data_IF_139105768326
#
_entry.id   IF_139105768326
#
_cell.length_a   1.000
_cell.length_b   1.000
_cell.length_c   1.000
_cell.angle_alpha   90.00
_cell.angle_beta   90.00
_cell.angle_gamma   90.00
#
_symmetry.space_group_name_H-M   'P 1'
#
loop_
_entity.id
_entity.type
_entity.pdbx_description
1 polymer ?
#
# COMPACT_ATOMS: atom_id res chain seq x y z
N UNK A 1 73.62 11.95 -45.84
CA UNK A 1 73.32 11.53 -44.28
C UNK A 1 71.50 11.06 -44.83
N UNK A 2 71.24 9.77 -44.59
CA UNK A 2 69.95 9.77 -44.96
C UNK A 2 69.51 9.25 -44.04
N UNK A 3 68.37 9.76 -43.66
CA UNK A 3 67.91 9.25 -42.01
C UNK A 3 66.55 8.53 -43.11
N UNK A 4 66.80 6.94 -42.24
CA UNK A 4 66.03 5.78 -42.33
C UNK A 4 64.62 6.39 -41.71
N UNK A 5 63.45 6.27 -42.32
CA UNK A 5 61.89 6.29 -41.54
C UNK A 5 61.68 4.75 -40.97
N UNK A 6 61.72 5.00 -39.74
CA UNK A 6 61.04 3.13 -39.22
C UNK A 6 59.46 3.63 -39.47
N UNK A 7 59.31 2.37 -40.32
CA UNK A 7 57.73 2.75 -40.42
C UNK A 7 57.47 1.28 -39.33
N UNK A 8 56.68 1.99 -37.92
CA UNK A 8 56.14 1.18 -37.17
C UNK A 8 54.92 0.29 -37.65
N UNK A 9 54.73 -1.08 -37.51
CA UNK A 9 53.38 -1.89 -38.21
C UNK A 9 52.34 -1.19 -37.46
N UNK A 10 50.65 -0.60 -37.87
CA UNK A 10 49.95 -0.70 -37.30
C UNK A 10 48.91 -1.40 -35.91
N UNK A 11 49.67 -2.43 -36.28
CA UNK A 11 49.29 -3.37 -35.01
C UNK A 11 49.43 -3.48 -33.84
N UNK A 12 50.90 -2.46 -33.59
CA UNK A 12 51.81 -2.15 -32.21
C UNK A 12 50.91 -1.03 -31.30
N UNK A 13 50.18 -0.21 -32.09
CA UNK A 13 49.36 1.01 -31.98
C UNK A 13 48.38 0.45 -30.89
N UNK A 14 47.58 -0.27 -31.66
CA UNK A 14 46.24 -0.98 -31.00
C UNK A 14 46.50 -1.76 -29.56
N UNK A 15 47.76 -2.81 -29.71
CA UNK A 15 47.83 -3.15 -28.12
C UNK A 15 48.06 -2.67 -27.43
N UNK A 16 48.79 -1.25 -27.84
CA UNK A 16 49.14 -0.14 -26.41
C UNK A 16 48.15 0.40 -26.18
N UNK A 17 47.40 0.67 -26.98
CA UNK A 17 46.43 1.56 -26.38
C UNK A 17 45.30 0.89 -25.62
N UNK A 18 45.07 -0.71 -25.93
CA UNK A 18 44.32 -1.23 -25.10
C UNK A 18 44.22 -1.07 -23.94
N UNK A 19 46.10 -1.97 -23.69
CA UNK A 19 46.70 -1.98 -22.25
C UNK A 19 46.52 -0.97 -21.37
N UNK A 20 46.69 0.17 -22.13
CA UNK A 20 46.62 1.76 -21.29
C UNK A 20 45.05 2.22 -21.43
N UNK A 21 44.28 1.98 -21.50
CA UNK A 21 42.59 1.94 -20.97
C UNK A 21 42.20 0.93 -20.36
N UNK A 22 42.73 -0.13 -20.34
CA UNK A 22 42.28 -1.31 -19.72
C UNK A 22 42.92 -0.72 -18.34
N UNK A 23 44.34 -0.26 -17.71
CA UNK A 23 44.91 -0.26 -16.83
C UNK A 23 44.40 1.64 -16.14
N UNK A 24 43.92 2.41 -16.95
CA UNK A 24 43.32 3.38 -16.72
C UNK A 24 41.65 3.31 -16.00
N UNK A 25 41.14 2.29 -16.88
CA UNK A 25 39.71 1.77 -16.19
C UNK A 25 39.81 0.63 -14.69
N UNK A 26 40.83 0.61 -14.97
CA UNK A 26 41.30 -0.57 -13.41
C UNK A 26 41.29 0.59 -12.17
N UNK A 27 42.47 1.56 -12.74
CA UNK A 27 42.77 2.67 -11.55
C UNK A 27 41.22 4.18 -11.38
N UNK A 28 40.07 3.85 -11.78
CA UNK A 28 39.05 5.06 -12.45
C UNK A 28 37.73 4.41 -11.16
N UNK A 29 37.66 2.75 -11.33
CA UNK A 29 36.87 1.99 -10.20
C UNK A 29 37.04 2.35 -9.00
N UNK A 30 36.43 3.46 -8.15
CA UNK A 30 36.29 3.19 -6.85
C UNK A 30 35.98 1.91 -6.02
N UNK A 31 37.51 1.17 -5.51
CA UNK A 31 37.07 -0.27 -5.18
C UNK A 31 35.70 0.10 -3.93
N UNK A 32 34.83 -0.65 -4.09
CA UNK A 32 33.65 -0.89 -3.67
C UNK A 32 34.05 -1.31 -2.16
N UNK A 33 33.84 -0.84 -0.73
CA UNK A 33 33.95 -1.33 0.22
C UNK A 33 33.89 -2.92 0.23
N UNK A 34 34.06 -4.13 0.61
CA UNK A 34 33.64 -5.44 0.25
C UNK A 34 32.94 -5.27 1.43
N UNK A 35 31.13 -5.21 1.03
CA UNK A 35 30.10 -5.25 2.03
C UNK A 35 30.29 -6.28 2.71
N UNK A 36 30.89 -6.72 3.92
CA UNK A 36 30.27 -7.85 4.29
C UNK A 36 29.27 -8.51 4.43
N UNK A 37 29.05 -9.48 4.38
CA UNK A 37 27.31 -9.98 4.06
C UNK A 37 27.07 -9.86 5.34
N UNK A 38 26.09 -8.61 5.60
CA UNK A 38 24.96 -8.61 6.63
C UNK A 38 23.87 -9.72 6.81
N UNK A 39 24.72 -10.64 7.87
CA UNK A 39 23.99 -11.74 8.20
C UNK A 39 22.47 -11.41 9.16
N UNK A 40 21.70 -11.89 8.22
CA UNK A 40 20.34 -11.47 8.83
C UNK A 40 20.37 -12.25 9.48
N UNK A 41 20.22 -12.02 11.00
CA UNK A 41 19.18 -13.11 11.66
C UNK A 41 17.63 -12.79 11.67
N UNK A 42 17.42 -13.70 10.69
CA UNK A 42 15.96 -13.80 10.60
C UNK A 42 15.97 -14.72 12.13
N UNK A 43 15.16 -13.66 12.93
CA UNK A 43 14.70 -14.87 13.92
C UNK A 43 13.29 -15.17 13.02
N UNK A 44 13.44 -16.55 12.87
CA UNK A 44 12.33 -17.62 12.13
C UNK A 44 11.82 -17.55 13.63
N UNK A 45 10.39 -17.47 13.71
CA UNK A 45 9.33 -17.88 14.67
C UNK A 45 9.00 -19.13 14.20
N UNK A 46 9.21 -20.29 15.13
CA UNK A 46 8.55 -21.46 14.88
C UNK A 46 7.39 -21.11 13.57
N UNK A 47 7.09 -22.04 12.94
CA UNK A 47 5.83 -21.94 12.08
C UNK A 47 4.66 -22.21 12.90
N UNK A 48 3.26 -21.63 13.03
CA UNK A 48 2.74 -21.90 14.10
C UNK A 48 1.89 -23.07 14.13
N UNK A 49 2.05 -24.19 15.23
CA UNK A 49 1.33 -25.47 15.18
C UNK A 49 -0.13 -25.21 14.11
N UNK A 50 0.12 -26.33 13.82
CA UNK A 50 -1.32 -26.31 12.67
C UNK A 50 -2.59 -26.60 13.41
N UNK A 51 -3.18 -26.47 14.82
CA UNK A 51 -4.10 -26.90 16.20
C UNK A 51 -4.60 -25.50 16.30
N UNK A 52 -4.44 -24.15 16.02
CA UNK A 52 -5.05 -23.16 17.06
C UNK A 52 -6.03 -22.59 15.92
N UNK A 53 -6.89 -22.59 15.42
CA UNK A 53 -7.93 -21.55 14.83
C UNK A 53 -7.58 -20.86 15.23
N UNK A 54 -6.90 -19.84 14.49
CA UNK A 54 -6.59 -17.98 14.65
C UNK A 54 -7.83 -17.42 14.38
N UNK A 55 -8.37 -16.98 15.42
CA UNK A 55 -9.77 -16.00 15.73
C UNK A 55 -9.56 -14.49 15.28
N UNK A 56 -9.99 -14.45 13.98
CA UNK A 56 -10.27 -12.79 14.02
C UNK A 56 -10.95 -12.29 14.38
N UNK A 57 -10.41 -10.77 14.94
CA UNK A 57 -11.56 -10.15 16.25
C UNK A 57 -12.08 -9.56 15.45
N UNK A 58 -12.58 -9.17 14.38
CA UNK A 58 -13.57 -8.42 13.38
C UNK A 58 -14.70 -9.75 13.07
N UNK A 59 -16.35 -9.52 13.99
CA UNK A 59 -16.99 -10.12 13.94
C UNK A 59 -17.86 -9.89 12.58
N UNK A 60 -18.80 -10.43 11.70
CA UNK A 60 -20.10 -9.97 10.94
C UNK A 60 -21.57 -10.07 11.56
N UNK A 61 -21.79 -9.43 11.59
CA UNK A 61 -23.07 -8.69 11.94
C UNK A 61 -24.36 -9.67 11.28
N UNK A 62 -25.38 -10.30 12.32
CA UNK A 62 -26.67 -10.79 12.03
C UNK A 62 -27.69 -10.65 11.00
N UNK A 63 -27.03 -9.06 10.53
CA UNK A 63 -28.10 -8.74 9.10
C UNK A 63 -27.15 -9.03 7.87
N UNK A 64 -28.14 -9.32 7.56
CA UNK A 64 -27.63 -10.14 6.07
C UNK A 64 -27.54 -9.17 4.73
N UNK A 65 -28.11 -7.88 5.07
CA UNK A 65 -27.93 -6.13 4.29
C UNK A 65 -28.41 -5.37 4.97
N UNK A 66 -27.45 -4.20 5.28
CA UNK A 66 -26.02 -3.92 4.52
C UNK A 66 -25.17 -5.06 5.95
N UNK A 67 -24.11 -5.45 4.90
CA UNK A 67 -22.76 -6.07 5.96
C UNK A 67 -22.23 -5.09 7.27
N UNK A 68 -22.09 -5.40 8.13
CA UNK A 68 -21.78 -4.94 9.49
C UNK A 68 -20.53 -6.00 9.69
N UNK A 69 -19.12 -5.38 9.86
CA UNK A 69 -17.99 -6.09 10.28
C UNK A 69 -17.33 -5.09 11.28
N UNK A 70 -17.90 -5.55 12.57
CA UNK A 70 -17.70 -5.29 13.77
C UNK A 70 -16.18 -5.46 14.90
N UNK A 71 -15.36 -5.31 14.91
CA UNK A 71 -14.27 -5.69 16.35
C UNK A 71 -14.69 -6.01 17.28
N UNK A 72 -14.28 -7.29 17.20
CA UNK A 72 -15.11 -8.07 18.70
C UNK A 72 -13.68 -7.94 19.85
N UNK A 73 -13.28 -7.00 20.31
CA UNK A 73 -12.11 -7.16 21.85
C UNK A 73 -12.78 -6.60 23.13
N UNK A 74 -12.28 -7.25 23.80
CA UNK A 74 -12.03 -6.93 25.24
C UNK A 74 -11.00 -5.86 25.31
N UNK A 75 -11.78 -4.86 26.44
CA UNK A 75 -11.06 -3.59 26.66
C UNK A 75 -10.84 -3.73 27.82
N UNK A 76 -9.19 -3.77 28.14
CA UNK A 76 -9.17 -3.40 29.71
C UNK A 76 -9.53 -2.17 30.36
N UNK A 77 -10.01 -3.01 31.57
CA UNK A 77 -10.52 -2.12 32.78
C UNK A 77 -9.76 -1.01 33.07
N UNK A 78 -8.43 -1.30 33.17
CA UNK A 78 -7.18 -0.56 33.63
C UNK A 78 -6.79 0.22 32.63
N UNK A 79 -7.76 1.11 32.28
CA UNK A 79 -7.20 2.54 31.51
C UNK A 79 -5.93 3.35 32.58
N UNK A 80 -4.97 2.06 32.33
CA UNK A 80 -3.25 2.58 32.45
C UNK A 80 -3.13 3.47 31.19
N UNK A 81 -3.18 4.74 31.85
CA UNK A 81 -2.61 6.00 31.05
C UNK A 81 -2.07 4.95 29.78
N UNK A 82 -2.35 5.69 28.59
CA UNK A 82 -1.58 4.93 27.59
C UNK A 82 -0.34 5.77 27.54
N UNK A 83 0.67 5.16 27.99
CA UNK A 83 2.07 5.51 28.28
C UNK A 83 2.28 6.11 27.03
N UNK A 84 2.27 7.69 26.71
CA UNK A 84 2.42 8.18 25.27
C UNK A 84 3.77 8.06 24.41
N UNK A 85 3.73 7.42 23.70
CA UNK A 85 4.85 6.79 22.71
C UNK A 85 5.56 8.23 22.59
N UNK A 86 6.86 7.90 23.36
CA UNK A 86 8.31 8.95 23.27
C UNK A 86 8.83 8.42 22.73
N UNK A 87 9.94 9.50 21.84
CA UNK A 87 10.91 9.22 21.35
C UNK A 87 12.16 9.85 21.87
N UNK A 88 13.41 9.85 22.26
CA UNK A 88 14.46 10.33 22.64
C UNK A 88 14.95 11.41 21.76
N UNK A 89 15.39 12.48 22.41
CA UNK A 89 14.98 14.35 21.49
C UNK A 89 16.35 13.73 20.71
N UNK A 90 17.97 13.72 21.08
CA UNK A 90 18.89 12.99 20.40
C UNK A 90 18.57 12.79 19.43
N UNK A 91 17.54 11.11 18.93
CA UNK A 91 17.04 10.58 17.73
C UNK A 91 16.68 11.05 16.99
N UNK A 92 16.02 13.12 17.27
CA UNK A 92 15.32 13.85 16.23
C UNK A 92 15.97 15.01 15.80
N UNK A 93 16.86 15.47 16.84
CA UNK A 93 17.61 16.73 16.89
C UNK A 93 18.84 16.47 17.07
N UNK A 94 19.61 15.23 17.24
CA UNK A 94 21.04 15.00 17.21
C UNK A 94 21.67 15.03 18.53
N UNK A 95 22.68 14.44 18.26
CA UNK A 95 23.97 14.59 19.52
C UNK A 95 24.15 15.64 20.39
N UNK A 96 23.82 16.76 20.30
CA UNK A 96 23.49 18.19 21.07
C UNK A 96 22.53 18.55 21.83
N UNK A 97 21.44 17.53 21.41
CA UNK A 97 20.07 17.64 22.28
C UNK A 97 20.28 16.97 23.65
N UNK A 98 19.80 17.82 24.66
CA UNK A 98 20.07 17.21 26.04
C UNK A 98 18.87 16.17 25.78
N UNK A 99 19.57 14.77 26.37
CA UNK A 99 18.72 13.62 26.55
C UNK A 99 17.17 13.97 27.39
N UNK A 100 16.21 14.68 26.69
CA UNK A 100 14.89 14.05 27.45
C UNK A 100 13.76 13.54 25.73
N UNK A 101 12.52 12.93 26.39
CA UNK A 101 11.97 12.44 25.70
C UNK A 101 10.86 13.30 25.06
N UNK A 102 10.62 13.08 24.10
CA UNK A 102 9.66 13.97 22.91
C UNK A 102 8.27 13.04 22.88
N UNK A 103 6.91 13.80 23.14
CA UNK A 103 5.75 13.37 22.60
C UNK A 103 5.64 13.62 21.36
N UNK A 104 4.23 13.20 20.67
CA UNK A 104 4.11 13.62 19.53
C UNK A 104 3.65 15.12 19.46
N UNK A 105 2.95 15.69 20.65
CA UNK A 105 2.67 16.57 20.61
C UNK A 105 4.05 17.82 20.51
N UNK A 106 5.28 17.28 20.94
CA UNK A 106 6.47 17.83 21.11
C UNK A 106 7.03 17.74 19.44
N UNK A 107 7.02 16.42 19.16
CA UNK A 107 7.18 16.64 17.65
C UNK A 107 6.59 17.62 16.51
N UNK A 108 5.10 17.99 16.40
CA UNK A 108 3.96 18.79 16.17
C UNK A 108 5.04 20.20 16.20
N UNK A 109 5.77 20.56 17.17
CA UNK A 109 6.15 21.39 17.52
C UNK A 109 7.76 22.03 16.50
N UNK A 110 8.15 21.13 16.53
CA UNK A 110 9.65 21.35 15.72
C UNK A 110 9.92 21.55 14.71
N UNK A 111 10.58 22.71 14.06
CA UNK A 111 10.49 23.12 12.93
C UNK A 111 11.47 22.18 12.02
N UNK A 112 10.82 21.77 10.85
CA UNK A 112 11.04 21.43 9.82
C UNK A 112 12.78 20.94 9.58
N UNK A 113 13.28 22.75 9.71
CA UNK A 113 14.71 22.54 9.50
C UNK A 113 15.58 21.96 10.42
N UNK A 114 15.09 21.92 11.55
CA UNK A 114 15.71 21.14 12.62
C UNK A 114 16.10 19.80 13.11
N UNK A 115 15.36 18.59 12.20
CA UNK A 115 15.13 17.44 12.33
C UNK A 115 16.34 16.88 11.34
N UNK A 116 16.85 16.52 12.11
CA UNK A 116 18.42 14.96 11.93
C UNK A 116 17.53 14.58 11.18
N UNK A 117 18.25 14.20 9.77
CA UNK A 117 18.58 13.04 8.66
C UNK A 117 19.45 12.36 8.72
N UNK A 118 19.50 10.93 8.15
CA UNK A 118 18.04 10.23 8.11
C UNK A 118 17.63 10.22 9.30
N UNK A 119 15.80 9.83 9.45
CA UNK A 119 15.32 9.61 10.25
C UNK A 119 15.92 8.76 11.77
N UNK A 120 15.71 8.46 12.43
CA UNK A 120 16.02 6.80 13.16
C UNK A 120 14.51 6.65 12.58
N UNK A 121 14.54 5.16 12.84
CA UNK A 121 13.26 4.71 13.19
C UNK A 121 11.99 5.20 14.12
N UNK A 122 12.75 4.64 15.54
CA UNK A 122 12.05 5.17 16.37
C UNK A 122 11.02 6.21 16.46
N UNK A 123 11.33 7.35 15.85
CA UNK A 123 10.51 8.55 15.38
C UNK A 123 9.23 8.35 14.99
N UNK A 124 8.69 7.31 14.15
CA UNK A 124 7.74 6.70 13.28
C UNK A 124 6.46 6.08 14.52
N UNK A 125 7.19 5.60 15.57
CA UNK A 125 6.86 4.80 16.83
C UNK A 125 6.00 6.21 17.99
N UNK A 126 6.51 7.28 17.72
CA UNK A 126 6.28 8.27 18.80
C UNK A 126 5.04 9.16 17.55
N UNK A 127 3.44 8.36 17.59
CA UNK A 127 2.29 8.62 16.89
C UNK A 127 1.63 9.36 18.18
N UNK A 128 0.35 9.77 17.76
CA UNK A 128 -0.68 10.04 18.95
C UNK A 128 -1.12 9.21 19.68
N UNK A 129 -0.98 7.88 19.31
CA UNK A 129 -1.42 7.02 19.97
C UNK A 129 -0.22 6.01 20.31
N UNK A 130 -0.29 5.72 21.19
CA UNK A 130 1.25 5.06 22.39
C UNK A 130 1.50 3.53 22.36
N UNK A 131 0.56 3.00 21.25
CA UNK A 131 -0.05 1.59 21.29
C UNK A 131 1.89 0.70 20.41
N UNK A 132 2.15 -0.47 21.01
CA UNK A 132 2.48 -1.29 20.60
C UNK A 132 1.56 -2.23 19.50
N UNK A 133 1.60 -1.57 18.13
CA UNK A 133 0.69 -2.26 17.44
C UNK A 133 1.05 -3.69 17.17
N UNK A 134 1.58 -4.50 17.23
CA UNK A 134 2.36 -5.98 16.97
C UNK A 134 1.89 -6.40 18.25
N UNK A 135 1.80 -5.79 19.70
CA UNK A 135 1.23 -6.48 21.41
C UNK A 135 -0.66 -6.24 21.02
N UNK A 136 -0.81 -5.13 20.24
CA UNK A 136 -2.21 -5.39 19.85
C UNK A 136 -2.46 -6.25 19.61
N UNK A 137 -1.88 -6.51 18.29
CA UNK A 137 -2.37 -7.88 16.97
C UNK A 137 -2.02 -9.33 17.66
N UNK A 138 -0.90 -9.24 18.54
CA UNK A 138 -1.03 -10.78 19.01
C UNK A 138 -1.87 -10.53 20.65
N UNK A 139 -2.51 -9.44 21.00
CA UNK A 139 -3.58 -9.52 21.85
C UNK A 139 -4.89 -10.21 21.29
N UNK A 140 -5.69 -9.55 20.31
CA UNK A 140 -6.67 -9.32 19.40
C UNK A 140 -6.01 -10.84 18.82
N UNK A 141 -5.63 -11.63 18.40
CA UNK A 141 -5.60 -12.68 18.28
C UNK A 141 -5.89 -13.93 18.92
N UNK A 142 -5.12 -13.59 20.49
CA UNK A 142 -5.40 -14.64 21.59
C UNK A 142 -6.52 -14.16 22.66
N UNK A 143 -7.49 -13.08 21.97
CA UNK A 143 -8.62 -13.01 22.59
C UNK A 143 -7.96 -12.37 24.22
N UNK A 144 -7.41 -11.97 24.09
CA UNK A 144 -6.72 -10.80 25.31
C UNK A 144 -7.00 -9.06 25.21
N UNK A 145 -7.06 -8.41 26.78
CA UNK A 145 -7.50 -7.67 26.41
C UNK A 145 -6.84 -6.61 25.72
N UNK A 146 -7.06 -5.38 25.33
CA UNK A 146 -6.78 -4.42 24.61
C UNK A 146 -6.29 -3.23 25.63
N UNK A 147 -6.02 -1.88 25.23
CA UNK A 147 -6.15 -1.07 25.98
C UNK A 147 -6.80 0.01 26.15
N UNK A 148 -7.34 0.14 24.67
CA UNK A 148 -7.82 1.09 24.38
C UNK A 148 -8.65 0.34 22.75
N UNK A 149 -9.80 1.49 22.57
CA UNK A 149 -10.68 0.93 21.59
C UNK A 149 -9.95 1.39 20.17
N UNK A 150 -10.28 0.87 18.91
CA UNK A 150 -9.60 1.92 17.60
C UNK A 150 -9.92 3.50 17.07
N UNK A 151 -9.29 3.65 16.88
CA UNK A 151 -9.20 5.32 16.11
C UNK A 151 -10.11 5.59 14.71
N UNK A 152 -9.18 4.81 13.81
CA UNK A 152 -10.15 5.00 12.88
C UNK A 152 -11.56 4.19 12.98
N UNK A 153 -12.31 3.67 13.88
CA UNK A 153 -13.36 3.13 13.98
C UNK A 153 -13.49 1.31 13.87
N UNK A 154 -14.22 1.22 14.48
CA UNK A 154 -14.22 -0.05 15.51
C UNK A 154 -15.50 -1.17 14.25
N UNK A 155 -16.38 -0.32 13.47
CA UNK A 155 -17.32 -0.93 12.90
C UNK A 155 -17.28 -0.15 11.36
N UNK A 156 -17.28 -1.30 10.57
CA UNK A 156 -17.34 -0.97 8.77
C UNK A 156 -18.19 -1.71 8.22
N UNK A 157 -19.08 -0.70 7.60
CA UNK A 157 -20.74 -0.86 6.91
C UNK A 157 -20.29 -0.84 5.70
N UNK A 158 -20.64 -2.22 4.52
CA UNK A 158 -20.83 -2.71 3.15
C UNK A 158 -22.03 -2.61 3.14
N UNK A 159 -22.04 -1.97 1.51
CA UNK A 159 -23.74 -1.66 1.33
C UNK A 159 -23.51 -3.17 0.15
N UNK A 160 -22.52 -3.64 -0.15
CA UNK A 160 -22.27 -4.35 -1.45
C UNK A 160 -21.17 -5.28 -1.05
N UNK A 161 -20.90 -6.40 -1.20
CA UNK A 161 -20.01 -7.14 -1.33
C UNK A 161 -20.13 -8.44 -2.43
N UNK A 162 -18.96 -8.51 -2.80
CA UNK A 162 -19.10 -9.60 -4.31
C UNK A 162 -19.27 -11.26 -3.76
N UNK A 163 -20.44 -11.61 -4.46
CA UNK A 163 -21.11 -12.73 -4.18
C UNK A 163 -20.11 -14.02 -5.27
N UNK A 164 -18.91 -13.63 -5.99
CA UNK A 164 -18.47 -14.52 -6.50
C UNK A 164 -16.79 -14.46 -5.67
N UNK A 165 -16.45 -13.77 -5.31
CA UNK A 165 -14.96 -13.61 -4.38
C UNK A 165 -15.45 -13.34 -2.69
N UNK A 166 -14.82 -14.08 -2.10
CA UNK A 166 -14.78 -14.07 -0.33
C UNK A 166 -15.93 -14.39 -0.19
N UNK A 167 -17.53 -14.75 -0.54
CA UNK A 167 -18.46 -14.28 -0.12
C UNK A 167 -18.77 -15.44 1.11
N UNK A 168 -19.32 -14.75 1.92
CA UNK A 168 -19.60 -15.85 3.24
C UNK A 168 -20.51 -17.13 3.00
N UNK A 169 -21.36 -16.79 2.53
CA UNK A 169 -22.42 -17.75 2.29
C UNK A 169 -22.37 -18.21 0.84
N UNK A 170 -20.81 -18.10 0.11
CA UNK A 170 -20.39 -19.16 -1.11
C UNK A 170 -18.86 -19.59 -0.79
N UNK A 171 -19.05 -20.82 -0.33
CA UNK A 171 -18.22 -22.15 -0.35
C UNK A 171 -17.04 -21.77 -1.42
N UNK A 172 -17.69 -21.98 -2.68
CA UNK A 172 -16.70 -21.91 -3.94
C UNK A 172 -16.30 -20.71 -4.20
N UNK A 173 -16.89 -19.43 -3.71
CA UNK A 173 -16.04 -18.12 -4.22
C UNK A 173 -14.82 -17.95 -2.81
N UNK A 174 -15.06 -18.73 -1.82
CA UNK A 174 -13.76 -19.04 -0.32
C UNK A 174 -12.56 -19.97 -1.09
N UNK A 175 -12.29 -20.62 -2.24
CA UNK A 175 -11.35 -21.12 -2.51
C UNK A 175 -10.41 -20.39 -3.52
N UNK A 176 -10.06 -19.09 -3.41
CA UNK A 176 -8.80 -18.38 -4.02
C UNK A 176 -7.77 -18.45 -3.83
N UNK A 177 -6.56 -18.43 -4.38
CA UNK A 177 -5.15 -18.20 -4.61
C UNK A 177 -4.49 -17.09 -4.75
N UNK A 178 -5.31 -16.11 -5.65
CA UNK A 178 -4.83 -14.89 -5.66
C UNK A 178 -6.29 -13.99 -5.63
N UNK A 179 -6.51 -12.56 -5.03
CA UNK A 179 -7.63 -11.70 -5.32
C UNK A 179 -6.94 -10.37 -6.30
N UNK A 180 -7.10 -10.52 -6.83
CA UNK A 180 -6.63 -8.90 -7.55
C UNK A 180 -8.47 -7.83 -7.27
N UNK A 181 -8.09 -6.56 -6.23
CA UNK A 181 -8.80 -6.14 -5.42
C UNK A 181 -8.30 -4.67 -6.44
N UNK A 182 -9.27 -4.07 -7.57
CA UNK A 182 -9.18 -2.67 -7.87
C UNK A 182 -9.82 -1.59 -7.46
N UNK A 183 -9.18 -0.83 -6.74
CA UNK A 183 -9.45 0.22 -6.11
C UNK A 183 -10.09 1.52 -7.50
N UNK A 184 -11.58 1.36 -7.89
CA UNK A 184 -12.31 1.98 -8.50
C UNK A 184 -13.23 3.54 -7.84
N UNK A 185 -13.41 4.27 -8.74
CA UNK A 185 -14.31 5.12 -8.38
C UNK A 185 -15.25 4.62 -8.51
N UNK A 186 -16.22 4.95 -7.91
CA UNK A 186 -18.24 4.91 -8.89
C UNK A 186 -18.54 4.66 -10.21
N UNK A 187 -18.37 6.42 -10.64
CA UNK A 187 -18.24 6.72 -12.00
C UNK A 187 -17.73 5.94 -13.08
N UNK A 188 -16.87 5.32 -13.28
CA UNK A 188 -15.50 4.45 -13.55
C UNK A 188 -15.88 3.24 -14.61
N UNK A 189 -17.42 3.30 -14.66
CA UNK A 189 -17.80 1.75 -15.41
C UNK A 189 -17.32 1.25 -16.67
N UNK A 190 -16.65 1.79 -17.45
CA UNK A 190 -15.78 2.02 -18.44
C UNK A 190 -14.38 1.59 -18.17
N UNK A 191 -14.16 1.85 -17.28
CA UNK A 191 -12.47 1.36 -16.73
C UNK A 191 -12.87 -0.10 -16.43
N UNK A 192 -14.01 -0.24 -14.99
CA UNK A 192 -14.30 -1.47 -14.84
C UNK A 192 -14.32 -2.37 -16.02
N UNK A 193 -15.51 -2.13 -17.21
CA UNK A 193 -15.44 -3.09 -18.09
C UNK A 193 -14.53 -3.31 -19.17
N UNK A 194 -13.08 -2.45 -19.22
CA UNK A 194 -11.57 -2.97 -19.99
C UNK A 194 -11.28 -3.83 -18.87
N UNK A 195 -11.48 -3.62 -17.55
CA UNK A 195 -10.77 -4.52 -16.45
C UNK A 195 -11.06 -6.37 -16.44
N UNK A 196 -12.82 -6.08 -16.89
CA UNK A 196 -12.92 -6.98 -16.41
C UNK A 196 -13.12 -8.22 -18.24
N UNK A 197 -12.99 -7.89 -19.36
CA UNK A 197 -12.44 -7.92 -20.46
C UNK A 197 -10.96 -8.55 -20.56
N UNK A 198 -9.95 -7.79 -19.42
CA UNK A 198 -8.56 -8.19 -19.68
C UNK A 198 -8.41 -9.47 -18.70
N UNK A 199 -9.34 -9.64 -17.91
CA UNK A 199 -9.15 -10.43 -16.56
C UNK A 199 -10.17 -11.64 -16.64
N UNK A 200 -11.09 -11.75 -17.51
CA UNK A 200 -11.90 -12.65 -17.35
C UNK A 200 -11.43 -13.99 -18.28
N UNK A 201 -10.46 -14.01 -18.81
CA UNK A 201 -9.88 -15.23 -18.96
C UNK A 201 -9.40 -15.84 -18.29
N UNK A 202 -8.92 -15.33 -16.64
CA UNK A 202 -8.00 -16.22 -16.03
C UNK A 202 -9.04 -15.90 -14.15
N UNK A 203 -10.35 -15.17 -14.16
CA UNK A 203 -11.26 -15.38 -13.60
C UNK A 203 -12.35 -16.44 -13.49
N UNK A 204 -12.54 -17.26 -14.86
CA UNK A 204 -13.35 -18.09 -15.24
C UNK A 204 -12.48 -19.48 -15.30
N UNK A 205 -12.92 -19.94 -13.97
CA UNK A 205 -12.87 -21.57 -13.30
C UNK A 205 -12.15 -22.65 -14.61
N UNK A 206 -12.78 -22.70 -15.69
CA UNK A 206 -12.68 -23.39 -16.82
C UNK A 206 -11.13 -23.14 -17.56
N UNK A 207 -10.57 -22.13 -17.38
CA UNK A 207 -10.02 -21.20 -18.62
C UNK A 207 -7.87 -21.09 -17.60
N UNK A 208 -8.08 -21.39 -16.74
CA UNK A 208 -7.14 -21.50 -15.90
C UNK A 208 -5.97 -22.47 -16.03
N UNK A 209 -5.66 -23.52 -17.17
CA UNK A 209 -5.14 -24.24 -17.64
C UNK A 209 -3.38 -24.25 -17.24
N UNK A 210 -3.11 -23.00 -17.19
CA UNK A 210 -1.50 -22.81 -17.14
C UNK A 210 -1.21 -22.65 -16.05
N UNK A 211 -1.52 -21.73 -15.16
CA UNK A 211 -0.96 -21.10 -13.73
C UNK A 211 -1.92 -22.09 -12.59
N UNK A 212 -2.60 -22.89 -12.69
CA UNK A 212 -3.52 -23.81 -11.71
C UNK A 212 -3.77 -22.44 -10.32
N UNK A 213 -4.02 -21.33 -10.89
CA UNK A 213 -4.38 -20.54 -9.95
C UNK A 213 -5.81 -20.31 -10.03
N UNK A 214 -6.64 -20.44 -9.00
CA UNK A 214 -7.69 -19.67 -9.11
C UNK A 214 -7.87 -18.15 -8.56
N UNK A 215 -8.22 -17.34 -9.55
CA UNK A 215 -8.17 -16.37 -9.13
C UNK A 215 -9.67 -15.64 -9.15
N UNK A 216 -9.47 -14.17 -8.24
CA UNK A 216 -10.44 -13.30 -7.83
C UNK A 216 -10.58 -12.23 -8.20
N UNK A 217 -11.32 -11.49 -8.79
CA UNK A 217 -11.23 -9.91 -9.21
C UNK A 217 -12.74 -8.99 -8.56
N UNK A 218 -12.22 -8.41 -7.83
CA UNK A 218 -13.21 -7.00 -7.65
C UNK A 218 -13.24 -5.83 -7.67
N UNK A 219 -13.97 -5.26 -7.46
CA UNK A 219 -13.56 -3.67 -7.83
C UNK A 219 -14.17 -2.90 -6.15
N UNK A 220 -12.94 -2.41 -5.66
CA UNK A 220 -13.68 -1.49 -4.37
C UNK A 220 -13.76 -0.39 -4.29
N UNK A 221 -15.17 0.03 -3.70
CA UNK A 221 -15.34 1.89 -4.05
C UNK A 221 -16.13 2.13 -2.78
N UNK A 222 -16.26 3.33 -2.87
CA UNK A 222 -17.43 3.71 -1.30
C UNK A 222 -18.60 4.19 -2.77
N UNK A 223 -19.56 5.09 -2.03
CA UNK A 223 -20.90 5.97 -2.63
C UNK A 223 -20.26 7.35 -3.59
N UNK A 224 -21.31 7.48 -4.42
CA UNK A 224 -20.95 8.73 -4.91
C UNK A 224 -21.16 10.06 -3.65
N UNK A 225 -20.42 11.45 -4.46
CA UNK A 225 -20.46 11.98 -3.43
C UNK A 225 -21.95 12.86 -3.29
N UNK A 226 -22.33 13.01 -2.11
CA UNK A 226 -24.02 14.06 -2.49
C UNK A 226 -23.89 15.45 -2.50
N UNK A 227 -22.47 16.57 -1.92
CA UNK A 227 -22.37 17.45 -2.18
C UNK A 227 -22.17 18.00 -3.70
N UNK A 228 -22.28 18.65 -4.11
CA UNK A 228 -22.34 19.06 -5.11
C UNK A 228 -21.11 19.91 -5.81
N UNK A 229 -20.05 20.30 -4.89
CA UNK A 229 -18.72 21.32 -4.57
C UNK A 229 -17.50 19.60 -4.39
N UNK A 230 -16.77 19.81 -5.27
CA UNK A 230 -15.27 18.76 -4.78
C UNK A 230 -14.58 19.74 -4.16
N UNK A 231 -15.08 20.97 -3.36
CA UNK A 231 -14.27 21.64 -2.39
C UNK A 231 -13.64 20.94 -0.80
N UNK A 232 -12.64 21.04 -0.59
CA UNK A 232 -12.16 20.76 0.48
C UNK A 232 -11.67 22.33 1.31
N UNK A 233 -12.15 22.14 2.88
CA UNK A 233 -10.65 22.53 3.78
C UNK A 233 -9.73 22.00 4.01
N UNK A 234 -8.57 22.30 3.32
CA UNK A 234 -7.34 21.76 4.16
C UNK A 234 -6.35 22.68 4.39
N UNK A 235 -5.37 23.02 5.60
CA UNK A 235 -4.68 23.79 6.02
C UNK A 235 -5.09 25.33 6.30
N UNK A 236 -5.86 25.38 6.64
CA UNK A 236 -7.03 26.92 6.27
C UNK A 236 -7.28 27.02 4.99
N UNK A 237 -6.92 26.27 3.63
CA UNK A 237 -7.28 26.45 2.51
C UNK A 237 -8.53 25.39 2.40
N UNK A 238 -9.39 26.60 1.39
CA UNK A 238 -9.86 25.56 0.11
C UNK A 238 -9.48 25.62 -1.15
N UNK A 239 -9.27 23.61 -1.19
CA UNK A 239 -8.70 23.29 -2.19
C UNK A 239 -10.08 23.07 -3.16
N UNK A 240 -10.34 22.99 -4.63
CA UNK A 240 -10.95 22.24 -5.71
C UNK A 240 -9.90 21.43 -6.35
N UNK A 241 -11.06 20.43 -6.41
CA UNK A 241 -10.23 18.81 -6.76
C UNK A 241 -10.97 18.59 -7.64
N UNK A 242 -11.55 19.32 -8.74
CA UNK A 242 -12.50 19.13 -10.03
C UNK A 242 -12.23 17.91 -10.98
N UNK A 243 -11.04 17.69 -11.34
CA UNK A 243 -10.96 16.42 -12.13
C UNK A 243 -9.88 15.34 -10.81
N UNK A 244 -9.61 15.12 -10.03
CA UNK A 244 -9.51 14.25 -8.96
C UNK A 244 -10.57 13.74 -8.03
N UNK A 245 -11.17 12.87 -8.08
CA UNK A 245 -11.78 11.97 -7.60
C UNK A 245 -14.13 12.49 -6.77
N UNK A 246 -14.45 11.91 -7.90
CA UNK A 246 -15.74 11.79 -7.74
C UNK A 246 -16.07 13.05 -8.89
N UNK A 247 -17.05 13.28 -9.78
CA UNK A 247 -17.47 13.84 -10.71
C UNK A 247 -18.35 14.90 -9.88
N UNK A 248 -17.87 16.13 -10.16
CA UNK A 248 -18.80 17.10 -9.38
C UNK A 248 -20.26 16.81 -10.15
N UNK A 249 -21.55 15.62 -9.60
CA UNK A 249 -22.30 15.24 -9.89
C UNK A 249 -24.17 16.36 -9.18
N UNK A 250 -24.34 16.52 -10.70
CA UNK A 250 -25.86 17.31 -10.08
C UNK A 250 -26.74 16.27 -9.88
N UNK A 251 -27.96 16.95 -9.57
CA UNK A 251 -28.74 15.70 -8.91
C UNK A 251 -29.26 14.93 -10.23
N UNK A 252 -28.95 15.43 -11.34
CA UNK A 252 -29.54 14.33 -12.49
C UNK A 252 -28.11 13.12 -12.36
N UNK A 253 -27.02 13.75 -12.77
CA UNK A 253 -26.08 12.97 -12.49
C UNK A 253 -25.54 11.86 -11.66
N UNK A 254 -26.47 12.39 -10.28
CA UNK A 254 -26.56 11.46 -9.75
C UNK A 254 -27.40 10.33 -9.02
N UNK A 255 -28.62 10.81 -10.01
CA UNK A 255 -29.83 9.40 -10.34
C UNK A 255 -28.99 8.75 -11.29
N UNK A 256 -28.70 9.30 -12.63
CA UNK A 256 -28.16 8.88 -13.51
C UNK A 256 -26.70 7.52 -13.13
N UNK A 257 -25.71 8.11 -12.22
CA UNK A 257 -24.84 7.40 -11.37
C UNK A 257 -25.38 5.98 -11.00
N UNK A 258 -26.97 6.42 -10.07
CA UNK A 258 -27.24 5.14 -9.00
C UNK A 258 -28.01 4.33 -9.99
N UNK A 259 -28.33 4.91 -11.05
CA UNK A 259 -29.03 4.09 -12.27
C UNK A 259 -27.70 2.99 -12.66
N UNK A 260 -27.41 3.25 -13.05
CA UNK A 260 -25.79 2.93 -13.97
C UNK A 260 -25.30 1.76 -13.02
N UNK A 261 -25.26 2.34 -11.49
CA UNK A 261 -24.41 1.34 -10.60
C UNK A 261 -25.10 -0.14 -10.43
N UNK A 262 -26.89 0.25 -10.23
CA UNK A 262 -27.50 -0.93 -10.11
C UNK A 262 -27.68 -1.49 -11.07
N UNK A 263 -27.62 -1.10 -12.19
CA UNK A 263 -27.70 -1.97 -13.70
C UNK A 263 -26.44 -2.95 -13.45
N UNK A 264 -25.13 -2.00 -12.96
CA UNK A 264 -24.03 -3.16 -13.16
C UNK A 264 -23.70 -4.21 -11.74
N UNK A 265 -24.29 -3.19 -10.45
CA UNK A 265 -24.93 -4.51 -9.47
C UNK A 265 -25.07 -6.07 -10.21
N UNK A 266 -26.51 -5.58 -10.36
CA UNK A 266 -27.26 -7.11 -11.27
C UNK A 266 -26.46 -7.60 -12.22
N UNK A 267 -25.51 -7.28 -12.45
CA UNK A 267 -24.95 -8.14 -13.93
C UNK A 267 -23.70 -8.92 -13.49
N UNK A 268 -23.21 -8.03 -12.69
CA UNK A 268 -21.83 -8.36 -12.02
C UNK A 268 -22.10 -8.63 -10.64
N UNK A 269 -21.01 -9.79 -10.44
CA UNK A 269 -20.80 -10.44 -8.54
C UNK A 269 -19.54 -9.58 -8.66
N UNK A 270 -19.28 -8.25 -8.94
CA UNK A 270 -17.49 -8.63 -8.38
C UNK A 270 -17.45 -7.00 -7.67
N UNK A 271 -18.35 -6.23 -7.08
CA UNK A 271 -18.40 -4.72 -6.36
C UNK A 271 -18.36 -5.40 -4.83
N UNK A 272 -17.43 -4.39 -4.10
CA UNK A 272 -17.04 -4.08 -2.85
C UNK A 272 -17.66 -2.56 -2.44
N UNK A 273 -18.21 -2.23 -2.06
CA UNK A 273 -18.90 -0.91 -1.77
C UNK A 273 -19.36 -0.84 -0.01
N UNK A 274 -18.11 0.16 0.46
CA UNK A 274 -18.37 0.58 1.62
C UNK A 274 -19.42 1.73 1.45
N UNK A 275 -19.83 2.04 3.15
CA UNK A 275 -20.22 3.01 3.16
C UNK A 275 -19.92 4.46 3.98
N UNK A 276 -18.94 4.88 3.01
CA UNK A 276 -18.22 6.36 3.17
C UNK A 276 -18.26 6.88 1.60
N UNK A 277 -18.11 8.03 1.53
CA UNK A 277 -18.33 9.15 0.10
C UNK A 277 -17.04 8.71 -0.53
N UNK A 278 -16.77 8.48 -1.69
CA UNK A 278 -15.93 8.20 -2.76
C UNK A 278 -15.09 9.44 -3.09
N UNK A 279 -14.05 9.65 -2.70
CA UNK A 279 -13.26 11.33 -2.87
C UNK A 279 -12.21 11.17 -2.53
N UNK A 280 -11.33 11.98 -3.16
CA UNK A 280 -9.84 11.75 -3.54
C UNK A 280 -9.08 11.78 -1.92
N UNK A 281 -9.72 12.53 -1.49
CA UNK A 281 -9.13 12.84 0.65
C UNK A 281 -9.73 11.00 1.19
N UNK A 282 -10.41 10.69 1.01
CA UNK A 282 -11.05 9.36 1.44
C UNK A 282 -10.67 8.10 0.91
N UNK A 283 -9.45 8.04 -0.22
CA UNK A 283 -8.55 7.09 -0.51
C UNK A 283 -7.96 6.50 0.89
N UNK A 284 -7.46 7.07 1.76
CA UNK A 284 -7.24 6.71 3.11
C UNK A 284 -8.12 5.60 3.62
N UNK A 285 -9.18 5.98 3.52
CA UNK A 285 -10.72 5.20 4.21
C UNK A 285 -11.15 3.96 3.06
N UNK A 286 -10.79 4.64 1.92
CA UNK A 286 -10.93 3.30 0.76
C UNK A 286 -10.38 2.34 1.26
N UNK A 287 -8.87 2.87 1.24
CA UNK A 287 -7.58 1.51 1.56
C UNK A 287 -8.17 0.22 2.81
N UNK A 288 -8.65 1.69 3.86
CA UNK A 288 -8.77 0.44 5.24
C UNK A 288 -10.20 -0.29 5.03
N UNK A 289 -11.23 -0.11 4.31
CA UNK A 289 -12.11 -0.76 4.07
C UNK A 289 -12.10 -1.75 3.05
N UNK A 290 -10.72 -1.72 1.83
CA UNK A 290 -10.11 -2.79 1.18
C UNK A 290 -10.04 -3.51 2.35
N UNK A 291 -8.97 -3.30 3.05
CA UNK A 291 -7.77 -4.34 3.63
C UNK A 291 -8.79 -5.08 4.51
N UNK A 292 -10.09 -4.30 5.18
CA UNK A 292 -11.24 -4.82 6.25
C UNK A 292 -11.68 -5.86 5.66
N UNK A 293 -12.42 -5.69 4.73
CA UNK A 293 -12.95 -6.28 3.69
C UNK A 293 -12.11 -7.54 3.66
N UNK A 294 -10.97 -7.63 2.72
CA UNK A 294 -9.91 -8.47 2.30
C UNK A 294 -10.07 -9.83 3.78
N UNK A 295 -9.25 -8.78 4.52
CA UNK A 295 -8.61 -9.64 5.76
C UNK A 295 -10.11 -10.69 6.59
N UNK A 296 -10.51 -9.87 6.74
CA UNK A 296 -12.28 -10.72 7.31
C UNK A 296 -12.96 -11.74 6.57
N UNK A 297 -13.10 -11.14 5.00
CA UNK A 297 -13.85 -12.09 4.14
C UNK A 297 -13.24 -13.36 3.23
N UNK A 298 -12.19 -13.13 2.94
CA UNK A 298 -10.85 -13.82 2.40
C UNK A 298 -10.23 -14.82 3.53
N UNK A 299 -11.34 -14.61 4.41
CA UNK A 299 -9.76 -15.37 5.41
C UNK A 299 -9.44 -17.24 5.06
N UNK A 300 -10.68 -17.47 5.01
CA UNK A 300 -10.39 -18.74 4.90
C UNK A 300 -9.83 -19.83 3.23
N UNK A 301 -9.62 -18.59 2.63
CA UNK A 301 -8.72 -19.01 1.39
C UNK A 301 -6.91 -18.40 1.85
N UNK A 302 -7.32 -17.27 2.19
CA UNK A 302 -5.76 -16.89 2.71
C UNK A 302 -5.13 -16.41 1.34
N UNK A 303 -5.73 -16.08 0.27
CA UNK A 303 -4.90 -15.52 -1.00
C UNK A 303 -4.11 -14.64 -0.84
N UNK A 304 -2.91 -14.50 -2.04
CA UNK A 304 -2.43 -13.27 -1.99
C UNK A 304 -3.01 -12.38 -2.84
N UNK A 305 -3.20 -11.16 -1.99
CA UNK A 305 -4.07 -9.91 -2.78
C UNK A 305 -3.77 -8.91 -3.44
N UNK A 306 -3.46 -8.51 -4.76
CA UNK A 306 -3.22 -7.14 -5.29
C UNK A 306 -4.12 -6.48 -5.02
N UNK A 307 -3.42 -4.92 -4.53
CA UNK A 307 -4.39 -4.04 -4.69
C UNK A 307 -3.83 -3.08 -5.68
N UNK A 308 -4.59 -3.11 -6.49
CA UNK A 308 -3.95 -1.81 -8.11
C UNK A 308 -5.32 -0.77 -8.29
N UNK A 309 -4.76 0.38 -8.89
CA UNK A 309 -5.57 1.09 -9.44
C UNK A 309 -6.35 0.71 -10.61
N UNK A 310 -7.88 1.15 -11.24
CA UNK A 310 -8.87 1.21 -12.47
C UNK A 310 -7.78 1.58 -13.57
N UNK A 311 -6.58 2.62 -13.43
CA UNK A 311 -6.03 2.81 -14.71
C UNK A 311 -4.97 2.63 -14.78
N UNK A 312 -4.67 1.45 -14.02
CA UNK A 312 -3.71 0.42 -14.01
C UNK A 312 -3.24 -1.16 -14.23
N UNK A 313 -3.64 -1.31 -15.71
CA UNK A 313 -3.99 -2.75 -16.24
C UNK A 313 -2.65 -3.26 -16.36
N UNK A 314 -2.89 -4.74 -15.80
CA UNK A 314 -1.23 -5.09 -16.08
C UNK A 314 -1.78 -6.57 -16.77
N UNK A 315 -1.03 -7.20 -17.30
CA UNK A 315 -0.65 -8.22 -17.98
C UNK A 315 -0.75 -9.69 -16.89
N UNK A 316 -1.95 -10.02 -16.80
CA UNK A 316 -1.98 -10.98 -15.50
C UNK A 316 -1.72 -12.25 -16.31
N UNK A 317 -1.55 -12.95 -17.57
CA UNK A 317 -0.93 -13.97 -17.92
C UNK A 317 0.54 -13.96 -17.14
N UNK A 318 1.30 -13.02 -17.63
CA UNK A 318 2.29 -12.57 -16.84
C UNK A 318 2.74 -12.89 -15.54
N UNK A 319 2.38 -12.17 -14.70
CA UNK A 319 1.84 -11.88 -13.11
C UNK A 319 1.82 -13.18 -12.24
N UNK A 320 0.52 -13.84 -12.80
CA UNK A 320 -0.47 -15.14 -12.51
C UNK A 320 0.98 -16.21 -12.49
N UNK A 321 1.70 -16.17 -13.38
CA UNK A 321 2.95 -17.13 -14.14
C UNK A 321 3.68 -17.04 -12.60
N UNK A 322 4.37 -15.65 -12.43
CA UNK A 322 5.47 -15.63 -11.82
C UNK A 322 4.60 -15.70 -10.23
N UNK A 323 3.31 -15.22 -9.68
CA UNK A 323 2.98 -15.85 -8.63
C UNK A 323 2.90 -17.23 -8.43
N UNK A 324 2.13 -18.11 -9.28
CA UNK A 324 2.58 -19.50 -9.25
C UNK A 324 3.92 -20.18 -9.06
N UNK A 325 5.13 -19.45 -9.34
CA UNK A 325 6.32 -20.07 -9.07
C UNK A 325 6.25 -19.51 -7.92
N UNK A 326 6.33 -18.70 -7.04
CA UNK A 326 6.75 -18.61 -5.86
C UNK A 326 6.24 -19.75 -4.39
N UNK A 327 7.21 -19.77 -3.94
CA UNK A 327 7.11 -21.34 -3.18
C UNK A 327 5.56 -20.69 -2.03
N UNK A 328 5.12 -21.10 -1.23
CA UNK A 328 3.59 -20.41 -0.69
C UNK A 328 4.09 -20.08 0.56
N UNK A 329 5.09 -19.85 1.72
CA UNK A 329 6.02 -19.26 2.49
C UNK A 329 6.40 -17.96 2.10
N UNK A 330 6.89 -18.03 0.76
CA UNK A 330 7.39 -16.58 0.19
C UNK A 330 6.19 -15.72 -0.22
N UNK A 331 4.64 -16.27 -0.85
CA UNK A 331 3.43 -15.94 -1.11
C UNK A 331 3.05 -15.02 0.06
N UNK A 332 3.18 -16.33 1.50
CA UNK A 332 2.34 -15.89 2.72
C UNK A 332 3.69 -14.12 3.16
N UNK A 333 4.67 -14.17 2.80
CA UNK A 333 5.60 -13.02 3.38
C UNK A 333 5.27 -11.78 2.41
N UNK A 334 4.64 -11.79 1.40
CA UNK A 334 5.06 -10.56 0.01
C UNK A 334 4.54 -8.86 0.80
N UNK A 335 4.87 -8.53 1.15
CA UNK A 335 4.68 -7.22 0.94
C UNK A 335 5.72 -6.15 -0.25
N UNK A 336 5.27 -6.10 -1.54
CA UNK A 336 6.08 -5.65 -2.55
C UNK A 336 5.34 -4.70 -3.28
N UNK A 337 5.58 -3.76 -3.72
CA UNK A 337 5.32 -2.82 -4.79
C UNK A 337 6.25 -2.02 -5.12
N UNK A 338 6.03 -1.03 -5.78
CA UNK A 338 6.95 0.52 -6.43
C UNK A 338 7.09 1.15 -5.02
N UNK A 339 8.52 0.59 -4.36
CA UNK A 339 9.28 1.20 -3.07
C UNK A 339 10.04 2.84 -3.60
N UNK A 340 9.28 3.60 -2.33
CA UNK A 340 9.79 4.81 -1.98
C UNK A 340 10.49 4.95 -1.16
N UNK A 341 11.19 5.63 -1.09
CA UNK A 341 12.07 5.83 0.07
C UNK A 341 12.50 7.15 0.08
N UNK A 342 12.93 8.19 1.28
CA UNK A 342 13.53 9.46 1.87
C UNK A 342 12.75 10.26 0.81
N UNK A 343 11.45 10.24 1.00
CA UNK A 343 10.22 10.97 0.67
C UNK A 343 10.49 11.73 1.73
N UNK A 344 10.42 13.56 1.19
CA UNK A 344 10.07 14.41 2.04
C UNK A 344 8.36 14.75 2.40
N UNK A 345 7.69 15.29 3.44
CA UNK A 345 6.46 15.49 3.55
C UNK A 345 6.13 16.68 3.23
N UNK A 346 5.37 16.75 1.91
CA UNK A 346 5.19 18.27 1.72
C UNK A 346 4.49 18.89 2.56
N UNK A 347 4.21 20.27 2.69
CA UNK A 347 3.57 21.58 3.88
C UNK A 347 2.61 22.22 3.02
N UNK A 348 1.50 22.82 3.87
CA UNK A 348 0.69 23.66 2.79
C UNK A 348 1.86 25.17 2.59
N UNK A 349 2.11 25.79 1.83
CA UNK A 349 2.54 27.03 1.37
C UNK A 349 1.87 28.17 1.23
N UNK A 350 1.85 29.48 1.97
CA UNK A 350 1.52 30.39 1.66
C UNK A 350 1.04 30.64 0.06
N UNK A 351 1.83 30.39 -1.15
CA UNK A 351 1.39 30.63 -2.44
C UNK A 351 1.68 29.11 -2.91
N UNK A 352 0.43 28.49 -3.33
CA UNK A 352 0.34 27.48 -4.18
C UNK A 352 -0.18 25.97 -3.33
N UNK A 353 -0.49 25.34 -4.21
CA UNK A 353 -1.66 24.01 -3.68
C UNK A 353 -1.11 22.85 -4.09
N UNK A 354 -0.86 22.08 -3.18
CA UNK A 354 -0.12 20.49 -3.32
C UNK A 354 -0.89 19.62 -3.01
N UNK A 355 -2.03 18.45 -3.92
CA UNK A 355 -2.94 17.99 -3.26
C UNK A 355 -2.08 16.86 -2.17
N UNK A 356 -0.96 16.53 -2.42
CA UNK A 356 -0.09 15.90 -1.18
C UNK A 356 0.13 16.38 -0.07
N UNK A 357 -0.18 17.58 -0.01
CA UNK A 357 0.64 18.20 1.36
C UNK A 357 -0.45 18.02 2.57
N UNK A 358 0.27 18.22 3.78
CA UNK A 358 -0.32 17.73 4.86
C UNK A 358 0.27 18.26 5.91
N UNK A 359 -0.53 18.60 6.69
CA UNK A 359 -0.05 19.58 8.14
C UNK A 359 0.40 18.70 8.74
N UNK A 360 1.45 19.62 9.87
CA UNK A 360 2.55 18.92 11.01
C UNK A 360 1.40 18.24 12.24
N UNK A 361 0.23 18.39 12.59
CA UNK A 361 -0.44 17.45 13.64
C UNK A 361 -0.95 16.43 12.69
N UNK A 362 -0.91 16.42 11.63
CA UNK A 362 -1.05 14.65 10.55
C UNK A 362 0.12 14.29 10.78
N UNK A 363 1.09 14.52 10.40
CA UNK A 363 2.87 13.97 10.26
C UNK A 363 3.47 15.28 10.65
N UNK A 364 4.08 14.92 11.77
CA UNK A 364 4.94 16.02 12.33
C UNK A 364 6.44 15.97 11.44
N UNK A 365 6.76 15.04 10.66
CA UNK A 365 8.03 14.31 10.72
C UNK A 365 8.48 14.97 8.76
N UNK A 366 9.28 15.24 9.05
CA UNK A 366 9.51 15.88 7.78
C UNK A 366 9.70 14.79 6.38
N UNK A 367 10.09 13.57 7.06
CA UNK A 367 10.35 12.46 5.90
C UNK A 367 9.64 11.49 6.26
N UNK A 368 8.60 10.62 5.12
CA UNK A 368 8.17 9.90 5.36
C UNK A 368 8.72 8.21 5.70
N UNK A 369 8.37 7.27 6.58
CA UNK A 369 9.01 5.57 6.45
C UNK A 369 8.96 5.32 4.78
N UNK A 370 10.06 4.75 4.68
CA UNK A 370 10.09 3.73 3.61
C UNK A 370 8.17 3.12 3.13
N UNK A 371 7.95 3.15 2.02
CA UNK A 371 6.13 3.21 1.44
C UNK A 371 6.40 2.03 0.54
N UNK A 372 5.16 1.83 -0.09
CA UNK A 372 4.98 1.86 -1.68
C UNK A 372 4.15 2.30 -2.22
N UNK A 373 4.18 3.24 -3.34
CA UNK A 373 3.56 3.72 -4.31
C UNK A 373 2.00 3.36 -4.04
N UNK A 374 0.91 3.68 -3.65
CA UNK A 374 -0.71 3.17 -4.03
C UNK A 374 -0.91 2.61 -5.18
N UNK A 375 -0.53 2.82 -6.70
CA UNK A 375 -1.32 2.08 -7.64
C UNK A 375 -0.95 1.23 -7.86
N UNK A 376 0.24 0.23 -7.04
CA UNK A 376 -0.05 -1.24 -7.17
C UNK A 376 0.79 -2.20 -6.01
N UNK A 377 0.02 -2.56 -4.94
CA UNK A 377 0.58 -3.39 -3.85
C UNK A 377 -0.08 -4.87 -3.79
N UNK A 378 1.16 -5.51 -3.58
CA UNK A 378 1.24 -7.01 -3.22
C UNK A 378 1.04 -7.56 -2.07
N UNK A 379 0.67 -8.45 -1.44
CA UNK A 379 0.64 -8.30 0.22
C UNK A 379 0.21 -10.29 -0.06
N UNK A 380 1.04 -10.66 0.98
CA UNK A 380 0.52 -12.14 1.04
C UNK A 380 -0.55 -11.82 2.58
N UNK A 381 -1.25 -13.01 2.71
CA UNK A 381 -2.15 -12.72 3.98
C UNK A 381 -1.99 -12.33 4.95
N UNK A 382 -1.36 -12.73 5.51
CA UNK A 382 -0.55 -12.45 6.74
C UNK A 382 -0.21 -10.92 7.51
N UNK A 383 0.31 -10.59 5.90
CA UNK A 383 1.11 -9.37 5.87
C UNK A 383 -0.37 -8.37 6.09
N UNK A 384 -1.03 -8.26 5.18
CA UNK A 384 -2.45 -8.03 4.94
C UNK A 384 -3.18 -8.06 6.27
N UNK A 385 -3.62 -9.26 7.11
CA UNK A 385 -4.08 -8.77 8.25
C UNK A 385 -3.32 -7.82 9.65
N UNK A 386 -1.74 -8.30 9.56
CA UNK A 386 -1.17 -7.05 10.09
C UNK A 386 -1.07 -5.82 9.91
N UNK A 387 -1.83 -5.26 8.30
CA UNK A 387 -1.89 -3.76 7.95
C UNK A 387 -3.21 -3.56 8.46
N UNK A 388 -4.41 -4.52 8.07
CA UNK A 388 -5.63 -4.21 8.52
C UNK A 388 -5.93 -3.93 9.73
N UNK A 389 -5.53 -4.83 10.96
CA UNK A 389 -5.35 -4.36 12.18
C UNK A 389 -4.44 -3.04 12.72
N UNK A 390 -3.07 -2.57 12.62
CA UNK A 390 -2.91 -1.55 12.67
C UNK A 390 -3.65 -0.79 11.80
N UNK A 391 -4.21 -0.11 10.83
CA UNK A 391 -4.66 0.43 10.46
C UNK A 391 -5.66 0.91 11.13
N UNK A 392 -6.58 0.32 12.16
CA UNK A 392 -7.45 0.52 13.38
C UNK A 392 -6.98 1.33 14.22
N UNK A 393 -5.40 1.24 14.66
CA UNK A 393 -4.82 2.29 15.88
C UNK A 393 -4.04 2.88 15.53
N UNK A 394 -3.86 3.51 13.73
CA UNK A 394 -2.86 4.32 13.55
C UNK A 394 -3.69 5.37 13.15
N UNK A 395 -3.86 6.81 13.93
CA UNK A 395 -5.06 7.71 13.07
C UNK A 395 -4.40 7.80 11.27
N UNK A 396 -5.50 8.19 10.70
CA UNK A 396 -5.53 8.28 9.55
C UNK A 396 -4.86 9.68 8.56
N UNK A 397 -4.32 9.96 7.82
CA UNK A 397 -4.39 11.10 7.15
C UNK A 397 -4.29 10.87 5.61
N UNK A 398 -4.49 11.62 4.93
CA UNK A 398 -5.40 11.58 3.42
C UNK A 398 -3.94 11.35 2.29
N UNK A 399 -3.44 10.63 2.52
CA UNK A 399 -1.84 9.82 1.33
C UNK A 399 -2.41 8.68 2.00
N UNK A 400 -3.06 7.94 1.34
CA UNK A 400 -3.28 6.38 1.41
C UNK A 400 -1.91 5.32 1.68
N UNK A 401 -0.68 5.34 0.65
CA UNK A 401 0.29 4.77 0.39
C UNK A 401 1.19 5.34 1.68
N UNK A 402 1.63 6.78 1.90
CA UNK A 402 2.42 7.17 3.00
C UNK A 402 2.17 6.59 4.11
N UNK A 403 0.59 7.04 4.24
CA UNK A 403 -0.26 5.92 5.83
C UNK A 403 -0.58 4.66 5.64
N UNK A 404 -0.34 3.69 4.94
CA UNK A 404 0.02 2.66 4.75
C UNK A 404 1.47 2.51 5.33
N UNK A 405 2.42 3.21 4.68
CA UNK A 405 3.61 3.35 5.27
C UNK A 405 4.27 3.20 6.19
N UNK A 406 3.48 3.88 7.18
CA UNK A 406 3.56 4.86 8.49
C UNK A 406 2.94 3.21 8.90
N UNK A 407 2.03 2.63 9.30
CA UNK A 407 1.11 1.37 9.33
C UNK A 407 2.03 0.55 9.36
N UNK A 408 2.85 0.31 8.04
CA UNK A 408 3.51 -0.82 8.35
C UNK A 408 5.07 -0.42 8.65
N UNK A 409 6.01 0.77 8.95
CA UNK A 409 6.73 0.96 10.03
C UNK A 409 6.28 0.45 11.48
N UNK A 410 5.20 0.99 11.87
CA UNK A 410 4.67 0.82 13.49
C UNK A 410 4.07 -0.48 13.73
N UNK A 411 3.93 -1.63 12.73
CA UNK A 411 3.85 -3.16 12.86
C UNK A 411 5.43 -3.71 12.13
N UNK A 412 6.37 -3.14 12.27
CA UNK A 412 7.76 -3.94 12.19
C UNK A 412 7.83 -4.29 10.37
N UNK A 413 7.08 -3.52 9.77
CA UNK A 413 7.11 -4.37 7.97
C UNK A 413 7.67 -3.53 7.58
N UNK A 414 8.22 -4.27 6.39
CA UNK A 414 9.33 -3.69 5.33
C UNK A 414 8.99 -4.04 4.24
N UNK A 415 8.75 -3.17 3.26
CA UNK A 415 8.20 -3.56 1.74
C UNK A 415 9.41 -3.99 0.96
N UNK A 416 9.04 -4.71 -0.04
CA UNK A 416 10.15 -5.28 -1.04
C UNK A 416 9.86 -4.65 -2.32
N UNK A 417 11.11 -4.49 -3.23
CA UNK A 417 10.42 -4.19 -4.26
C UNK A 417 10.01 -4.96 -5.30
N UNK A 418 8.77 -4.53 -6.01
CA UNK A 418 8.50 -5.56 -7.11
C UNK A 418 9.04 -5.84 -8.25
N UNK A 419 10.36 -5.01 -8.52
CA UNK A 419 11.34 -5.34 -9.39
C UNK A 419 12.45 -6.88 -8.35
N UNK A 420 12.12 -7.01 -7.35
CA UNK A 420 12.64 -8.71 -7.23
C UNK A 420 11.95 -9.74 -7.72
N UNK A 421 10.78 -9.01 -7.33
CA UNK A 421 9.77 -10.72 -7.85
C UNK A 421 9.57 -10.41 -10.07
N UNK A 422 9.03 -9.09 -10.13
CA UNK A 422 9.21 -9.25 -11.85
C UNK A 422 9.75 -7.67 -12.35
N UNK A 423 10.05 -7.94 -13.56
CA UNK A 423 10.31 -6.54 -14.15
C UNK A 423 9.27 -5.83 -14.51
N UNK A 424 9.14 -4.53 -14.43
CA UNK A 424 7.77 -3.93 -14.78
C UNK A 424 7.45 -3.83 -16.18
N UNK A 425 8.32 -4.01 -17.02
CA UNK A 425 8.06 -4.13 -18.56
C UNK A 425 7.57 -4.94 -18.80
N UNK A 426 7.32 -6.53 -18.19
CA UNK A 426 7.33 -7.35 -18.67
C UNK A 426 5.32 -7.61 -18.31
N UNK A 427 5.06 -7.01 -16.83
CA UNK A 427 3.64 -7.24 -16.15
C UNK A 427 2.49 -5.43 -17.03
N UNK A 428 3.71 -4.90 -17.22
CA UNK A 428 2.37 -3.97 -17.62
C UNK A 428 1.72 -3.81 -18.89
N UNK A 429 0.38 -3.62 -19.66
CA UNK A 429 0.15 -3.58 -20.72
C UNK A 429 0.36 -2.26 -21.56
N UNK A 430 1.15 -2.55 -22.12
CA UNK A 430 0.86 -1.41 -23.46
C UNK A 430 -0.51 -1.16 -23.55
N UNK A 431 -0.70 -0.08 -23.20
CA UNK A 431 -2.41 0.81 -23.92
C UNK A 431 -1.70 1.27 -25.18
N UNK A 432 -3.04 1.44 -26.61
CA UNK A 432 -2.42 1.88 -27.64
C UNK A 432 -2.79 3.50 -27.87
N UNK A 433 -3.65 3.86 -26.69
CA UNK A 433 -3.69 5.53 -26.75
C UNK A 433 -2.96 6.17 -25.60
N UNK A 434 -2.48 5.93 -24.50
CA UNK A 434 -1.87 6.84 -23.50
C UNK A 434 -0.28 6.45 -23.28
N UNK A 435 0.58 5.92 -24.32
CA UNK A 435 2.04 5.90 -23.81
C UNK A 435 2.60 6.81 -23.39
N UNK A 436 2.28 8.10 -23.50
CA UNK A 436 2.83 8.93 -22.68
C UNK A 436 2.56 9.19 -20.69
N UNK A 437 1.16 8.66 -20.75
CA UNK A 437 1.40 8.37 -19.25
C UNK A 437 1.88 7.05 -18.67
N UNK A 438 2.42 5.99 -19.22
CA UNK A 438 2.96 4.86 -18.86
C UNK A 438 4.74 4.93 -18.77
N UNK A 439 5.29 5.96 -20.07
CA UNK A 439 6.29 6.20 -20.04
C UNK A 439 6.78 7.55 -19.18
N UNK A 440 5.97 8.47 -19.06
CA UNK A 440 5.99 9.29 -17.59
C UNK A 440 6.18 8.78 -16.34
N UNK A 441 5.33 7.88 -16.30
CA UNK A 441 5.33 7.08 -14.96
C UNK A 441 6.85 6.42 -15.25
N UNK A 442 6.93 5.65 -15.60
CA UNK A 442 8.21 4.95 -15.95
C UNK A 442 9.62 6.04 -15.96
N UNK A 443 9.45 7.20 -16.69
CA UNK A 443 10.42 8.36 -16.52
C UNK A 443 10.53 8.95 -15.08
N UNK A 444 9.62 8.54 -14.31
CA UNK A 444 9.61 9.42 -13.03
C UNK A 444 9.97 8.39 -12.52
N UNK A 445 10.06 7.36 -12.21
CA UNK A 445 10.87 6.16 -12.02
C UNK A 445 12.31 6.29 -11.90
#
# INVERSE_FOLDING_TARGET
MRIRHFKLAPYTFYTLFTLLTVGLLLHILPLRPRMRPIVWFTRTQPAPTPSAQIVWPMKLGNSRQPYELQLDAIISSDSAVANLATVESNLVLGRNASSTTLTYADLVKIPDDHWLRPHHPNVYFAYPQAFNLTQIYDNLLQQKPIPQLPVNGYMFRYLVISRDVCHPDNPASQMLDLVVVVRSSVANFKRRQEFRKLYSPFTNRSANINTHLRIGLVFSMGVPRSQQNNLFMRGGKVLSLTSSGGAQLNAEGLRATAASFEAERAKYNDLVVGDYEDTYYNLTTKTIYSFQWAAAFCRNSRPTLLFIDDDLPISMTKFANTISKLPPETRANLYHGKVLFNITVRRFVPRGFNKWSVEKQEVPWTVYPTYTCGAFLLLGFPQLERLAIGMLFTQAFPLEDAYTGVVAARMGLRPGSMYDLVRPEHILTKRPHNLESVEHFLSKI
#
